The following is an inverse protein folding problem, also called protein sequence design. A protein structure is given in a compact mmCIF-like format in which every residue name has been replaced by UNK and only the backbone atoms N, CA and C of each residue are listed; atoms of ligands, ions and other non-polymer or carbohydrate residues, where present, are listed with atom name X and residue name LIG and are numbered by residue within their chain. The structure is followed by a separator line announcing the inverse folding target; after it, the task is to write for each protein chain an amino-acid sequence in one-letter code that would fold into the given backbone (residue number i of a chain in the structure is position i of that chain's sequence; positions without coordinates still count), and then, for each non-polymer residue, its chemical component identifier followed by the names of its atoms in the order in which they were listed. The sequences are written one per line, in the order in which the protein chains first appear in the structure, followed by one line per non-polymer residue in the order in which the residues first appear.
data_IF_212370585233
#
_entry.id   IF_212370585233
#
_cell.length_a   1.000
_cell.length_b   1.000
_cell.length_c   1.000
_cell.angle_alpha   90.00
_cell.angle_beta   90.00
_cell.angle_gamma   90.00
#
_symmetry.space_group_name_H-M   'P 1'
#
loop_
_entity.id
_entity.type
_entity.pdbx_description
1 polymer ?
#
# COMPACT_ATOMS: atom_id res chain seq x y z
N UNK A 1 7.73 -22.83 20.12
CA UNK A 1 7.51 -21.25 19.97
C UNK A 1 7.05 -20.69 21.00
N UNK A 2 7.73 -19.58 21.91
CA UNK A 2 6.78 -18.58 22.52
C UNK A 2 5.62 -17.75 21.98
N UNK A 3 4.87 -17.49 22.48
CA UNK A 3 3.97 -16.76 21.85
C UNK A 3 4.12 -15.35 22.36
N UNK A 4 4.10 -14.08 21.36
CA UNK A 4 4.52 -12.78 22.01
C UNK A 4 3.41 -12.52 22.92
N UNK A 5 3.54 -11.75 24.15
CA UNK A 5 2.81 -11.60 25.05
C UNK A 5 1.80 -10.53 24.37
N UNK A 6 0.78 -10.79 24.28
CA UNK A 6 -0.46 -10.01 23.78
C UNK A 6 -0.68 -8.56 24.20
N UNK A 7 -0.96 -7.11 24.21
CA UNK A 7 -1.39 -5.97 24.93
C UNK A 7 -2.82 -6.05 24.77
N UNK A 8 -3.16 -5.47 25.56
CA UNK A 8 -5.05 -5.05 26.04
C UNK A 8 -5.26 -3.86 25.77
N UNK A 9 -4.17 -3.43 25.48
CA UNK A 9 -4.51 -1.95 24.93
C UNK A 9 -4.81 -1.56 23.14
N UNK A 10 -5.78 -1.27 23.12
CA UNK A 10 -6.14 -0.59 21.53
C UNK A 10 -4.89 0.07 20.81
N UNK A 11 -4.78 0.72 21.52
CA UNK A 11 -3.07 1.64 20.61
C UNK A 11 -1.63 0.66 20.70
N UNK A 12 -2.08 -0.23 21.16
CA UNK A 12 -0.46 -1.42 21.15
C UNK A 12 -0.57 -2.02 19.87
N UNK A 13 -0.29 -2.09 18.93
CA UNK A 13 -0.15 -3.04 17.78
C UNK A 13 1.08 -4.28 18.05
N UNK A 14 0.38 -5.08 18.57
CA UNK A 14 1.25 -6.45 18.64
C UNK A 14 1.14 -7.14 17.48
N UNK A 15 0.17 -7.24 16.36
CA UNK A 15 -0.51 -7.98 15.22
C UNK A 15 0.39 -7.64 14.13
N UNK A 16 1.53 -6.41 14.33
CA UNK A 16 1.84 -6.55 12.71
C UNK A 16 2.26 -7.31 12.56
N UNK A 17 2.07 -8.02 10.80
CA UNK A 17 3.49 -8.62 10.48
C UNK A 17 4.22 -8.03 9.98
N UNK A 18 5.48 -8.48 10.49
CA UNK A 18 7.06 -8.20 9.93
C UNK A 18 7.22 -7.57 8.50
N UNK A 19 7.06 -9.48 8.46
CA UNK A 19 7.73 -9.80 6.74
C UNK A 19 6.36 -9.05 5.74
N UNK A 20 5.61 -8.46 6.36
CA UNK A 20 4.08 -8.07 4.88
C UNK A 20 4.82 -6.37 4.82
N UNK A 21 6.08 -6.06 3.97
CA UNK A 21 6.44 -5.28 3.05
C UNK A 21 6.94 -5.69 1.48
N UNK A 22 6.79 -4.26 0.27
CA UNK A 22 7.35 -4.31 -0.69
C UNK A 22 8.59 -4.97 -0.98
N UNK A 23 9.29 -5.25 -0.22
CA UNK A 23 10.58 -5.84 -0.58
C UNK A 23 10.61 -7.65 -0.51
N UNK A 24 9.33 -8.27 0.26
CA UNK A 24 9.16 -9.33 -0.47
C UNK A 24 8.77 -9.82 -1.61
N UNK A 25 8.18 -8.90 -2.30
CA UNK A 25 7.92 -8.64 -3.72
C UNK A 25 9.66 -8.28 -4.47
N UNK A 26 10.32 -7.61 -4.12
CA UNK A 26 11.79 -7.40 -4.57
C UNK A 26 12.67 -8.80 -4.35
N UNK A 27 12.34 -9.40 -3.02
CA UNK A 27 13.17 -10.58 -2.91
C UNK A 27 12.95 -11.40 -3.75
N UNK A 28 11.56 -11.93 -4.15
CA UNK A 28 10.96 -13.15 -5.66
C UNK A 28 11.35 -12.83 -6.92
N UNK A 29 11.45 -11.13 -6.70
CA UNK A 29 12.66 -10.93 -8.09
C UNK A 29 13.97 -10.64 -8.37
N UNK A 30 14.58 -11.29 -7.31
CA UNK A 30 16.34 -11.05 -7.16
C UNK A 30 16.77 -9.70 -7.57
N UNK A 31 16.00 -8.39 -6.92
CA UNK A 31 16.55 -7.46 -7.12
C UNK A 31 17.06 -7.20 -5.38
N UNK A 32 18.35 -6.03 -5.48
CA UNK A 32 18.73 -5.72 -4.19
C UNK A 32 17.61 -5.14 -3.05
N UNK A 33 17.13 -5.70 -1.98
CA UNK A 33 16.69 -5.20 -1.21
C UNK A 33 16.57 -4.20 -0.65
N UNK A 34 15.65 -2.94 -0.19
CA UNK A 34 15.50 -1.55 0.35
C UNK A 34 16.09 -2.22 1.82
N UNK A 35 17.20 -1.43 2.54
CA UNK A 35 17.78 -2.22 3.69
C UNK A 35 16.94 -2.09 5.22
N UNK A 36 15.96 -1.15 4.79
CA UNK A 36 15.10 -0.79 5.87
C UNK A 36 13.00 -0.65 5.26
N UNK A 37 12.67 -1.75 5.01
CA UNK A 37 11.23 -1.38 4.42
C UNK A 37 10.23 -1.08 5.73
N UNK A 38 9.01 -0.58 5.86
CA UNK A 38 7.83 -0.49 6.75
C UNK A 38 7.00 -1.03 6.54
N UNK A 39 6.57 -1.40 7.73
CA UNK A 39 5.80 -3.06 7.49
C UNK A 39 4.01 -1.88 6.99
N UNK A 40 3.20 -2.32 6.24
CA UNK A 40 2.18 -1.98 5.27
C UNK A 40 1.41 -2.14 6.34
N UNK A 41 1.07 -2.75 7.15
CA UNK A 41 0.04 -2.91 8.13
C UNK A 41 0.02 -1.44 9.60
N UNK A 42 1.56 -0.54 9.51
CA UNK A 42 1.76 -0.01 10.22
C UNK A 42 0.57 1.43 8.97
N UNK A 43 1.37 1.38 7.82
CA UNK A 43 1.19 2.48 7.44
C UNK A 43 -0.62 2.75 6.61
N UNK A 44 -1.07 1.12 6.64
CA UNK A 44 -2.48 1.16 6.60
C UNK A 44 -3.45 1.85 7.48
N UNK A 45 -2.98 1.42 8.67
CA UNK A 45 -3.87 1.72 9.73
C UNK A 45 -3.66 3.38 9.80
N UNK A 46 -2.28 4.24 9.70
CA UNK A 46 -2.18 5.72 9.90
C UNK A 46 -2.98 6.13 8.76
N UNK A 47 -3.08 5.89 7.75
CA UNK A 47 -3.75 6.20 6.42
C UNK A 47 -5.10 6.00 7.11
N UNK A 48 -5.72 5.09 7.33
CA UNK A 48 -7.24 4.85 7.19
C UNK A 48 -7.64 5.94 8.85
N UNK A 49 -6.59 6.21 9.78
CA UNK A 49 -6.89 7.00 10.93
C UNK A 49 -6.65 8.41 10.84
N UNK A 50 -5.62 8.90 10.29
CA UNK A 50 -5.65 10.55 9.91
C UNK A 50 -6.08 10.75 8.25
N UNK A 51 -6.08 10.47 7.45
CA UNK A 51 -6.97 10.86 6.01
C UNK A 51 -8.57 9.77 5.78
N UNK A 52 -9.35 11.16 5.16
CA UNK A 52 -10.47 10.67 4.32
C UNK A 52 -10.14 10.67 2.77
N UNK A 53 -11.06 9.18 2.79
CA UNK A 53 -11.17 9.40 0.90
C UNK A 53 -10.63 10.39 0.27
N UNK A 54 -10.25 10.33 -1.07
CA UNK A 54 -9.37 11.69 -1.60
C UNK A 54 -8.76 12.87 -1.53
N UNK A 55 -7.94 12.33 0.01
CA UNK A 55 -6.89 13.10 0.46
C UNK A 55 -5.85 12.99 0.17
N UNK A 56 -4.96 14.00 0.10
CA UNK A 56 -3.30 13.70 -0.57
C UNK A 56 -2.51 12.57 0.82
N UNK A 57 -2.14 11.46 0.71
CA UNK A 57 -0.89 11.92 1.32
C UNK A 57 0.23 11.39 1.17
N UNK A 58 1.20 12.30 1.88
CA UNK A 58 2.53 13.14 1.28
C UNK A 58 3.68 12.38 2.04
N UNK A 59 4.11 11.86 1.57
CA UNK A 59 5.94 11.43 2.12
C UNK A 59 7.02 11.64 1.48
N UNK A 60 7.63 12.66 2.26
CA UNK A 60 8.87 13.28 1.83
C UNK A 60 10.11 12.38 1.65
N UNK A 61 9.98 10.70 2.00
CA UNK A 61 10.91 10.10 2.29
C UNK A 61 10.47 8.92 1.74
N UNK A 62 10.10 8.72 0.46
CA UNK A 62 9.39 7.72 -0.31
C UNK A 62 10.16 6.28 0.04
N UNK A 63 11.68 6.33 -0.37
CA UNK A 63 11.92 5.24 -0.43
C UNK A 63 11.56 4.48 -1.82
N UNK A 64 11.15 2.88 -1.22
CA UNK A 64 10.42 1.89 -2.50
C UNK A 64 8.87 2.23 -2.92
N UNK A 65 8.58 3.78 -2.48
CA UNK A 65 6.87 3.71 -2.14
C UNK A 65 5.91 3.42 -1.35
N UNK A 66 6.63 2.58 -0.46
CA UNK A 66 5.32 1.47 0.47
C UNK A 66 3.98 2.98 1.10
N UNK A 67 4.43 3.68 1.19
CA UNK A 67 3.41 4.91 1.56
C UNK A 67 2.62 5.24 0.99
N UNK A 68 2.87 5.78 -0.77
CA UNK A 68 2.45 6.52 -1.88
C UNK A 68 1.39 5.04 -2.40
N UNK A 69 2.00 4.00 -2.46
CA UNK A 69 1.41 2.66 -2.76
C UNK A 69 0.04 2.27 -1.82
N UNK A 70 0.38 2.29 -0.50
CA UNK A 70 -1.12 1.90 0.52
C UNK A 70 -2.18 3.45 0.58
N UNK A 71 -1.88 4.42 0.06
CA UNK A 71 -2.36 5.66 -0.31
C UNK A 71 -3.63 5.24 -1.24
N UNK A 72 -2.86 5.17 -2.22
CA UNK A 72 -3.72 4.34 -3.72
C UNK A 72 -4.62 3.85 -3.16
N UNK A 73 -3.95 2.12 -3.02
CA UNK A 73 -4.96 1.21 -2.94
C UNK A 73 -6.03 1.74 -1.90
N UNK A 74 -6.07 2.61 -0.67
CA UNK A 74 -6.79 2.91 0.19
C UNK A 74 -8.54 3.86 -0.26
N UNK A 75 -7.78 4.54 -1.62
CA UNK A 75 -8.75 5.40 -1.91
C UNK A 75 -8.31 7.04 -1.76
N UNK A 76 -6.98 7.01 -1.35
CA UNK A 76 -6.08 8.09 -1.63
C UNK A 76 -5.65 8.34 -2.81
N UNK A 77 -5.07 9.80 -2.59
CA UNK A 77 -3.99 10.00 -3.75
C UNK A 77 -2.22 10.34 -3.11
N UNK A 78 -1.47 9.61 -3.47
CA UNK A 78 -0.61 9.48 -2.57
C UNK A 78 0.74 10.10 -3.68
N UNK A 79 1.74 10.74 -2.72
CA UNK A 79 2.87 11.84 -2.97
C UNK A 79 3.87 11.13 -2.31
N UNK A 80 5.15 11.59 -3.32
CA UNK A 80 6.24 10.71 -2.44
C UNK A 80 7.62 11.65 -3.35
N UNK A 81 8.74 11.74 -2.59
CA UNK A 81 9.74 12.32 -2.82
C UNK A 81 10.66 10.79 -2.42
N UNK A 82 11.27 11.07 -3.63
CA UNK A 82 12.66 10.31 -3.59
C UNK A 82 13.92 10.04 -4.03
N UNK A 83 15.74 10.61 -3.38
CA UNK A 83 16.70 10.92 -3.88
C UNK A 83 17.07 9.79 -4.94
N UNK A 84 16.89 8.45 -4.26
CA UNK A 84 17.65 7.38 -4.95
C UNK A 84 16.83 6.56 -6.34
N UNK A 85 17.62 6.91 -7.41
CA UNK A 85 16.87 6.44 -8.70
C UNK A 85 16.87 4.94 -8.89
N UNK A 86 16.46 4.31 -8.36
CA UNK A 86 17.07 3.06 -7.83
C UNK A 86 15.22 2.41 -7.29
N UNK A 87 15.42 3.46 -5.98
CA UNK A 87 14.35 3.24 -5.15
C UNK A 87 12.65 3.74 -5.53
N UNK A 88 13.27 4.89 -6.41
CA UNK A 88 12.02 5.92 -6.82
C UNK A 88 11.65 5.10 -8.10
N UNK A 89 12.31 4.76 -8.66
CA UNK A 89 11.98 3.59 -10.06
C UNK A 89 11.06 2.15 -9.50
N UNK A 90 11.30 1.88 -8.50
CA UNK A 90 10.43 0.93 -7.75
C UNK A 90 9.42 1.01 -7.60
N UNK A 91 9.22 2.20 -6.81
CA UNK A 91 8.16 2.75 -5.89
C UNK A 91 7.19 2.88 -7.19
N UNK A 92 7.56 3.52 -8.61
CA UNK A 92 7.04 3.87 -9.56
C UNK A 92 6.11 2.64 -10.43
N UNK A 93 6.81 1.55 -10.41
CA UNK A 93 6.21 0.42 -10.66
C UNK A 93 4.85 0.01 -9.52
N UNK A 94 4.96 0.02 -8.81
CA UNK A 94 4.19 -0.11 -7.55
C UNK A 94 2.68 0.81 -7.46
N UNK A 95 3.18 2.23 -7.98
CA UNK A 95 2.21 3.27 -7.93
C UNK A 95 1.17 2.15 -9.31
N UNK A 96 2.31 2.14 -10.44
CA UNK A 96 1.54 1.50 -11.71
C UNK A 96 0.66 0.51 -11.47
N UNK A 97 1.15 -0.34 -10.68
CA UNK A 97 0.40 -1.57 -10.25
C UNK A 97 -0.88 -1.74 -9.84
N UNK A 98 -0.92 -0.81 -8.54
CA UNK A 98 -1.81 -0.10 -7.41
C UNK A 98 -3.12 0.57 -8.31
N UNK A 99 -2.72 1.52 -9.43
CA UNK A 99 -3.31 2.50 -10.13
C UNK A 99 -4.34 1.57 -11.10
N UNK A 100 -3.24 0.53 -12.02
CA UNK A 100 -4.04 -0.54 -12.67
C UNK A 100 -5.12 -1.17 -11.93
N UNK A 101 -4.44 -2.13 -10.80
CA UNK A 101 -5.73 -2.47 -10.39
C UNK A 101 -7.38 -1.97 -9.39
N UNK A 102 -7.09 -0.88 -9.30
CA UNK A 102 -8.29 -0.05 -9.06
C UNK A 102 -8.62 0.41 -10.05
N UNK A 103 -8.39 0.87 -11.49
CA UNK A 103 -9.07 0.90 -12.31
C UNK A 103 -9.32 0.12 -13.33
N UNK A 104 -8.99 -1.42 -13.48
CA UNK A 104 -9.44 -2.75 -13.87
C UNK A 104 -10.87 -2.73 -13.52
N UNK A 105 -11.60 -2.87 -14.60
CA UNK A 105 -13.30 -3.34 -14.48
C UNK A 105 -13.14 -4.59 -14.08
N UNK A 106 -13.92 -5.21 -12.87
CA UNK A 106 -14.38 -6.36 -12.32
C UNK A 106 -15.26 -7.09 -13.31
N UNK A 107 -14.95 -8.26 -13.36
CA UNK A 107 -16.47 -9.05 -14.08
C UNK A 107 -17.86 -8.64 -13.76
N UNK A 108 -18.37 -7.71 -12.49
CA UNK A 108 -18.88 -7.90 -12.01
C UNK A 108 -19.78 -6.50 -12.68
N UNK A 109 -18.95 -5.60 -13.24
CA UNK A 109 -19.45 -4.03 -13.81
C UNK A 109 -19.96 -4.20 -14.66
N UNK A 110 -19.56 -5.33 -15.74
CA UNK A 110 -20.44 -5.64 -16.96
C UNK A 110 -22.19 -6.05 -16.61
N UNK A 111 -21.58 -7.15 -15.66
CA UNK A 111 -23.14 -7.15 -15.00
C UNK A 111 -24.06 -6.50 -14.62
N UNK A 112 -23.44 -5.41 -14.13
CA UNK A 112 -24.30 -3.83 -13.91
C UNK A 112 -25.06 -3.11 -14.85
N UNK A 113 -23.99 -3.27 -15.84
CA UNK A 113 -24.47 -2.23 -17.18
C UNK A 113 -25.71 -2.64 -17.96
N UNK A 114 -26.21 -4.37 -17.96
CA UNK A 114 -26.65 -5.00 -18.57
C UNK A 114 -28.36 -4.79 -17.58
N UNK A 115 -28.48 -4.63 -16.57
CA UNK A 115 -29.32 -4.45 -15.45
C UNK A 115 -29.67 -3.29 -16.06
N UNK A 116 -29.16 -2.07 -16.11
CA UNK A 116 -29.26 -0.81 -16.61
C UNK A 116 -30.05 -0.61 -17.91
N UNK A 117 -29.79 -1.41 -18.76
CA UNK A 117 -30.70 -1.40 -20.22
C UNK A 117 -31.66 -1.55 -20.46
N UNK A 118 -32.15 -2.63 -19.08
CA UNK A 118 -33.43 -3.17 -18.93
C UNK A 118 -34.72 -2.66 -18.12
N UNK A 119 -34.42 -1.20 -17.78
CA UNK A 119 -35.48 -0.55 -17.02
C UNK A 119 -35.33 0.92 -17.94
#
# INVERSE_FOLDING_TARGET
MAIDPVSKKDYIWDDVVRMRTLNSRQSQKNKQSHICPLQLDIVERLIGRYSNKGDVVFDPFGGIGSIPYCAVKLGRYGLSIELNYEYWKDGLIYLYEAEENILSPTLFDFITEECKEII
#
